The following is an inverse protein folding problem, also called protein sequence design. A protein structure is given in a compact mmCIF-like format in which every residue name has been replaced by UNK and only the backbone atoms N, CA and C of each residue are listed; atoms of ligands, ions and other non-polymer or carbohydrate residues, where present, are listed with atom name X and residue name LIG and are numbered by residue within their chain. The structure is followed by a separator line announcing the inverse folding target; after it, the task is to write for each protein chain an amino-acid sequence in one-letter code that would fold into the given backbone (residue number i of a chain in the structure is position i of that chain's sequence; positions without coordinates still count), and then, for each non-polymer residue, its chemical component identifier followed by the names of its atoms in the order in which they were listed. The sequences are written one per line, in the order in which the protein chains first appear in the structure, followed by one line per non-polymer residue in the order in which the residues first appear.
data_IF_195531855631
#
_entry.id   IF_195531855631
#
_cell.length_a   1.000
_cell.length_b   1.000
_cell.length_c   1.000
_cell.angle_alpha   90.00
_cell.angle_beta   90.00
_cell.angle_gamma   90.00
#
_symmetry.space_group_name_H-M   'P 1'
#
loop_
_entity.id
_entity.type
_entity.pdbx_description
1 polymer ?
#
# COMPACT_ATOMS: atom_id res chain seq x y z
N UNK A 1 -20.82 10.99 7.17
CA UNK A 1 -20.99 9.82 7.97
C UNK A 1 -19.56 10.08 8.78
N UNK A 2 -19.41 10.30 9.93
CA UNK A 2 -18.22 10.29 11.08
C UNK A 2 -17.24 8.73 11.11
N UNK A 3 -15.98 9.07 11.36
CA UNK A 3 -15.21 8.50 11.33
C UNK A 3 -14.33 8.49 12.27
N UNK A 4 -14.37 7.68 13.31
CA UNK A 4 -14.04 7.63 14.79
C UNK A 4 -12.60 6.90 14.59
N UNK A 5 -11.61 7.51 15.05
CA UNK A 5 -10.08 7.63 15.24
C UNK A 5 -9.93 6.64 16.86
N UNK A 6 -9.59 5.37 16.96
CA UNK A 6 -9.24 5.22 18.32
C UNK A 6 -8.43 5.38 18.68
N UNK A 7 -8.04 5.53 20.28
CA UNK A 7 -6.56 5.58 20.80
C UNK A 7 -5.47 4.27 19.78
N UNK A 8 -5.78 3.38 19.84
CA UNK A 8 -5.16 2.15 19.47
C UNK A 8 -5.04 2.58 17.37
N UNK A 9 -5.66 3.48 16.99
CA UNK A 9 -5.61 3.67 15.79
C UNK A 9 -6.67 2.85 14.76
N UNK A 10 -7.67 2.47 15.32
CA UNK A 10 -8.60 1.68 14.98
C UNK A 10 -9.66 2.92 13.74
N UNK A 11 -10.16 2.80 13.15
CA UNK A 11 -11.62 3.40 12.26
C UNK A 11 -12.50 2.52 12.97
N UNK A 12 -13.54 3.47 13.21
CA UNK A 12 -14.54 2.79 13.98
C UNK A 12 -15.80 3.64 13.99
N UNK A 13 -16.91 3.10 13.54
CA UNK A 13 -18.26 3.64 13.56
C UNK A 13 -18.66 4.36 14.77
N UNK A 14 -19.50 5.37 15.04
CA UNK A 14 -20.45 5.85 16.20
C UNK A 14 -20.90 4.42 17.40
N UNK A 15 -20.60 3.64 16.59
CA UNK A 15 -21.17 2.61 17.58
C UNK A 15 -20.03 1.41 17.94
N UNK A 16 -18.86 1.87 17.73
CA UNK A 16 -17.51 1.04 17.58
C UNK A 16 -17.41 0.04 16.94
N UNK A 17 -17.97 -0.41 15.60
CA UNK A 17 -17.69 -1.30 14.63
C UNK A 17 -16.40 -0.63 13.93
N UNK A 18 -15.93 -1.77 13.32
CA UNK A 18 -14.70 -1.28 12.54
C UNK A 18 -15.10 -1.02 11.23
N UNK A 19 -14.55 0.47 10.95
CA UNK A 19 -14.50 0.56 9.79
C UNK A 19 -13.26 1.01 8.37
N UNK A 20 -13.38 -0.36 7.66
CA UNK A 20 -11.73 -0.58 7.24
C UNK A 20 -10.64 -0.55 7.84
N UNK A 21 -9.64 -0.05 7.55
CA UNK A 21 -8.19 -0.09 7.87
C UNK A 21 -7.25 1.36 7.68
N UNK A 22 -6.80 2.00 8.84
CA UNK A 22 -5.95 2.68 8.41
C UNK A 22 -4.00 2.67 8.04
N UNK A 23 -3.99 1.06 7.59
CA UNK A 23 -2.68 0.23 7.78
C UNK A 23 -2.59 0.44 5.88
N UNK A 24 -1.40 0.57 5.99
CA UNK A 24 -1.00 0.64 4.41
C UNK A 24 -0.67 -0.79 3.73
N UNK A 25 -0.60 -1.34 2.53
CA UNK A 25 0.11 -2.76 1.99
C UNK A 25 0.91 -3.13 2.44
N UNK A 26 2.36 -2.28 2.87
CA UNK A 26 3.58 -2.56 3.08
C UNK A 26 3.42 -3.03 4.67
N UNK A 27 2.53 -2.69 5.15
CA UNK A 27 2.33 -2.84 6.63
C UNK A 27 1.77 -4.36 6.39
N UNK A 28 0.85 -4.67 5.67
CA UNK A 28 0.07 -5.97 6.12
C UNK A 28 1.16 -7.02 5.77
N UNK A 29 1.89 -6.81 4.47
CA UNK A 29 3.01 -7.26 3.90
C UNK A 29 4.05 -7.93 4.93
N UNK A 30 4.55 -6.88 5.44
CA UNK A 30 5.28 -7.44 6.77
C UNK A 30 4.68 -7.93 7.77
N UNK A 31 3.55 -7.55 8.05
CA UNK A 31 3.28 -8.85 8.92
C UNK A 31 2.77 -9.97 8.78
N UNK A 32 2.35 -10.30 7.39
CA UNK A 32 2.70 -12.10 6.50
C UNK A 32 3.75 -12.44 7.03
N UNK A 33 5.00 -11.90 6.45
CA UNK A 33 6.11 -12.34 6.74
C UNK A 33 6.51 -12.21 7.83
N UNK A 34 6.67 -11.32 9.05
CA UNK A 34 7.42 -11.49 9.80
C UNK A 34 6.99 -11.66 11.41
N UNK A 35 5.35 -11.99 11.04
CA UNK A 35 4.26 -12.15 12.34
C UNK A 35 4.17 -13.93 12.13
N UNK A 36 3.65 -14.19 11.11
CA UNK A 36 3.16 -15.28 10.67
C UNK A 36 4.09 -16.26 9.82
N UNK A 37 5.44 -15.79 9.45
CA UNK A 37 6.56 -16.32 8.92
C UNK A 37 6.30 -16.93 7.45
N UNK A 38 5.34 -16.16 6.95
CA UNK A 38 5.42 -16.74 5.67
C UNK A 38 6.69 -16.16 4.43
N UNK A 39 6.91 -17.02 3.47
CA UNK A 39 8.27 -16.42 2.78
C UNK A 39 7.56 -15.14 1.90
N UNK A 40 8.05 -14.12 1.33
CA UNK A 40 8.07 -13.10 1.25
C UNK A 40 7.97 -13.32 -0.32
N UNK A 41 8.14 -14.11 -1.28
CA UNK A 41 7.88 -14.81 -2.66
C UNK A 41 6.38 -14.98 -2.92
N UNK A 42 6.05 -15.65 -1.41
CA UNK A 42 4.91 -16.16 -1.60
C UNK A 42 3.83 -14.81 -1.45
N UNK A 43 3.93 -14.15 -0.38
CA UNK A 43 3.41 -12.83 -0.28
C UNK A 43 3.27 -11.35 -1.12
N UNK A 44 4.50 -11.63 -1.74
CA UNK A 44 4.21 -10.88 -2.85
C UNK A 44 3.99 -11.43 -4.24
N UNK A 45 3.16 -12.72 -4.68
CA UNK A 45 2.27 -13.15 -5.46
C UNK A 45 0.88 -12.74 -4.65
N UNK A 46 0.68 -12.59 -3.10
CA UNK A 46 -0.90 -12.38 -2.87
C UNK A 46 -1.22 -11.37 -2.78
N UNK A 47 0.00 -10.07 -2.85
CA UNK A 47 -0.11 -9.06 -3.05
C UNK A 47 -0.07 -8.11 -4.43
N UNK A 48 0.05 -8.98 -5.28
CA UNK A 48 0.47 -8.54 -6.63
C UNK A 48 0.03 -9.55 -7.99
N UNK A 49 0.58 -11.08 -8.06
CA UNK A 49 0.27 -11.86 -9.09
C UNK A 49 -1.43 -12.24 -9.07
N UNK A 50 -1.68 -12.83 -7.91
CA UNK A 50 -2.71 -13.28 -7.50
C UNK A 50 -4.33 -11.90 -7.91
N UNK A 51 -4.04 -11.07 -7.39
CA UNK A 51 -4.80 -9.65 -7.85
C UNK A 51 -4.68 -9.64 -9.48
N UNK A 52 -3.90 -9.60 -10.34
CA UNK A 52 -3.52 -9.55 -11.52
C UNK A 52 -4.70 -10.47 -12.45
N UNK A 53 -4.04 -12.06 -11.65
CA UNK A 53 -4.73 -12.72 -12.17
C UNK A 53 -6.49 -13.10 -12.12
N UNK A 54 -6.91 -12.59 -10.67
CA UNK A 54 -8.08 -12.13 -10.50
C UNK A 54 -8.84 -11.52 -11.45
N UNK A 55 -8.13 -10.23 -11.94
CA UNK A 55 -8.69 -9.02 -12.59
C UNK A 55 -8.80 -9.70 -14.18
N UNK A 56 -7.91 -10.77 -14.43
CA UNK A 56 -7.91 -11.29 -15.76
C UNK A 56 -6.50 -9.97 -16.41
N UNK A 57 -5.35 -9.36 -16.05
CA UNK A 57 -4.46 -9.01 -16.30
C UNK A 57 -3.17 -9.36 -16.34
N UNK A 58 -2.93 -9.92 -17.61
CA UNK A 58 -1.68 -10.64 -18.29
C UNK A 58 -0.49 -9.24 -18.22
N UNK A 59 -0.79 -8.11 -18.42
CA UNK A 59 0.43 -7.47 -18.50
C UNK A 59 1.39 -6.27 -16.83
N UNK A 60 0.49 -7.52 -16.38
CA UNK A 60 1.36 -6.84 -14.67
C UNK A 60 1.29 -7.91 -13.41
N UNK A 61 1.55 -7.80 -12.75
CA UNK A 61 1.30 -8.74 -11.00
C UNK A 61 2.94 -9.16 -11.09
N UNK A 62 4.09 -9.21 -12.47
CA UNK A 62 4.70 -10.10 -12.09
C UNK A 62 6.01 -9.37 -12.75
N UNK A 63 7.44 -9.77 -12.31
CA UNK A 63 8.76 -8.89 -13.19
C UNK A 63 8.68 -9.76 -14.44
N UNK A 64 8.65 -9.56 -15.52
CA UNK A 64 9.14 -10.33 -16.76
C UNK A 64 9.11 -9.19 -18.26
N UNK A 65 10.14 -9.28 -19.28
CA UNK A 65 10.12 -8.38 -20.04
C UNK A 65 8.77 -8.76 -20.97
N UNK A 66 8.23 -7.70 -21.70
CA UNK A 66 6.80 -6.96 -22.28
C UNK A 66 5.58 -6.89 -21.30
N UNK A 67 6.05 -6.93 -19.79
CA UNK A 67 5.31 -6.28 -18.78
C UNK A 67 5.34 -4.96 -18.92
N UNK A 68 4.28 -4.26 -18.07
CA UNK A 68 4.37 -2.94 -17.45
C UNK A 68 5.19 -3.04 -16.80
N UNK A 69 6.01 -2.04 -16.19
CA UNK A 69 7.08 -1.62 -15.67
C UNK A 69 6.35 -0.43 -14.14
N UNK A 70 5.57 -1.86 -14.13
CA UNK A 70 4.83 -1.02 -12.39
C UNK A 70 5.84 -1.78 -11.12
N UNK A 71 6.47 -1.22 -10.73
CA UNK A 71 7.73 -1.82 -10.03
C UNK A 71 7.88 -0.67 -8.13
N UNK A 72 7.50 -1.58 -7.15
CA UNK A 72 8.39 -1.08 -5.96
C UNK A 72 8.98 -1.44 -5.80
N UNK A 73 10.13 -0.45 -4.92
CA UNK A 73 11.10 -1.09 -4.55
C UNK A 73 11.39 -0.51 -3.03
N UNK A 74 11.57 -1.58 -2.18
CA UNK A 74 11.56 -1.44 -0.62
C UNK A 74 12.78 -1.76 0.15
N UNK A 75 13.10 -1.10 1.30
CA UNK A 75 13.91 -1.22 1.87
C UNK A 75 13.76 -2.70 3.01
N UNK A 76 14.63 -3.18 4.09
CA UNK A 76 14.26 -4.62 4.76
C UNK A 76 13.48 -4.16 5.95
N UNK A 77 13.01 -2.81 6.12
CA UNK A 77 12.27 -2.25 6.81
C UNK A 77 10.99 -2.47 6.82
N UNK A 78 10.89 -2.64 5.31
CA UNK A 78 9.62 -2.87 4.43
C UNK A 78 9.09 -1.20 4.01
N UNK A 79 9.89 -0.22 3.45
CA UNK A 79 9.34 0.97 3.35
C UNK A 79 9.84 1.14 2.23
N UNK A 80 8.64 2.14 1.64
CA UNK A 80 9.12 2.40 -0.56
C UNK A 80 10.22 3.54 0.01
N UNK A 81 11.33 2.81 -0.99
CA UNK A 81 12.05 3.48 -1.54
C UNK A 81 11.87 4.04 -2.90
N UNK A 82 11.10 3.68 -3.61
CA UNK A 82 10.62 4.03 -4.98
C UNK A 82 9.71 3.41 -5.60
N UNK A 83 8.39 3.79 -6.03
CA UNK A 83 7.41 3.73 -6.64
C UNK A 83 7.62 3.81 -8.58
N UNK A 84 7.52 2.85 -9.26
CA UNK A 84 7.31 3.00 -10.38
C UNK A 84 5.74 2.54 -11.27
N UNK A 85 5.58 3.79 -11.86
CA UNK A 85 4.27 3.12 -13.20
C UNK A 85 4.43 3.74 -14.50
N UNK A 86 4.73 2.11 -15.06
CA UNK A 86 4.75 1.87 -15.97
C UNK A 86 5.92 2.79 -16.98
N UNK A 87 7.25 2.02 -15.85
CA UNK A 87 8.78 2.75 -16.02
C UNK A 87 8.71 4.47 -15.70
N UNK A 88 7.80 5.01 -15.29
CA UNK A 88 8.06 6.42 -14.61
C UNK A 88 7.93 6.17 -13.53
N UNK A 89 9.27 6.87 -12.54
CA UNK A 89 9.06 7.44 -11.05
C UNK A 89 7.61 7.95 -10.51
N UNK A 90 6.93 7.71 -9.59
CA UNK A 90 6.01 8.62 -9.36
C UNK A 90 5.82 8.40 -8.09
N UNK A 91 7.17 7.84 -7.36
CA UNK A 91 7.64 8.18 -5.83
C UNK A 91 9.14 7.96 -5.75
N UNK A 92 9.74 8.84 -4.99
CA UNK A 92 11.04 8.40 -4.70
C UNK A 92 11.19 9.52 -3.46
N UNK A 93 11.32 8.43 -2.37
CA UNK A 93 11.80 8.97 -1.02
C UNK A 93 12.78 9.87 -0.85
N UNK A 94 13.81 10.32 -1.69
CA UNK A 94 14.35 11.76 -1.70
C UNK A 94 13.93 12.70 -2.23
N UNK A 95 13.03 13.08 -3.12
CA UNK A 95 12.11 14.36 -3.07
C UNK A 95 11.02 14.09 -2.89
N UNK A 96 10.25 13.21 -2.95
CA UNK A 96 8.85 12.97 -2.27
C UNK A 96 8.79 13.33 -1.01
N UNK A 97 8.82 14.47 -0.17
CA UNK A 97 8.52 14.65 1.27
C UNK A 97 7.23 14.62 2.07
N UNK A 98 6.11 15.03 1.13
CA UNK A 98 4.75 15.43 1.02
C UNK A 98 3.76 14.76 0.08
N UNK A 99 3.75 13.36 1.14
CA UNK A 99 3.06 12.07 0.94
C UNK A 99 1.12 12.87 0.25
N UNK A 100 1.10 13.78 1.35
CA UNK A 100 -0.78 13.90 1.26
C UNK A 100 -0.66 15.21 0.51
N UNK A 101 -1.67 15.14 0.05
CA UNK A 101 -2.27 16.01 -1.00
C UNK A 101 -3.34 17.11 -0.02
N UNK A 102 -2.21 18.55 0.10
CA UNK A 102 -2.25 19.11 1.38
C UNK A 102 -2.96 20.04 0.79
N UNK A 103 -3.74 20.32 -0.97
CA UNK A 103 -4.96 21.25 -0.88
C UNK A 103 -6.65 20.06 -0.55
N UNK A 104 -6.36 18.98 -0.68
CA UNK A 104 -7.18 18.03 0.19
C UNK A 104 -7.07 17.74 1.41
N UNK A 105 -6.21 17.73 2.19
CA UNK A 105 -6.10 17.83 3.83
C UNK A 105 -6.36 19.35 4.20
N UNK A 106 -6.39 20.83 3.19
CA UNK A 106 -6.98 21.57 3.55
C UNK A 106 -8.42 21.82 3.67
N UNK A 107 -8.75 21.34 2.37
CA UNK A 107 -10.80 21.37 2.48
C UNK A 107 -10.94 20.30 3.78
N UNK A 108 -10.65 19.22 4.12
CA UNK A 108 -11.26 18.29 5.05
C UNK A 108 -10.72 18.12 6.38
N UNK A 109 -9.22 19.04 6.94
CA UNK A 109 -8.87 18.99 8.09
C UNK A 109 -10.25 20.17 9.06
N UNK A 110 -10.95 19.60 9.60
CA UNK A 110 -11.60 20.01 10.56
C UNK A 110 -11.09 20.60 11.67
N UNK A 111 -10.74 22.01 11.78
CA UNK A 111 -10.12 22.53 13.08
C UNK A 111 -10.36 22.22 14.48
#
# INVERSE_FOLDING_TARGET
MLINVGPDGFLLTDTGRLMGSSKPVLFGISNLVEKLGMPLEEVCRLSSLNVAHKYGFTDRGSISAGKYADLLIIDDEYQPIHTYSEGRIVYDRTVDKELFNQAYLAEVRVK
#
